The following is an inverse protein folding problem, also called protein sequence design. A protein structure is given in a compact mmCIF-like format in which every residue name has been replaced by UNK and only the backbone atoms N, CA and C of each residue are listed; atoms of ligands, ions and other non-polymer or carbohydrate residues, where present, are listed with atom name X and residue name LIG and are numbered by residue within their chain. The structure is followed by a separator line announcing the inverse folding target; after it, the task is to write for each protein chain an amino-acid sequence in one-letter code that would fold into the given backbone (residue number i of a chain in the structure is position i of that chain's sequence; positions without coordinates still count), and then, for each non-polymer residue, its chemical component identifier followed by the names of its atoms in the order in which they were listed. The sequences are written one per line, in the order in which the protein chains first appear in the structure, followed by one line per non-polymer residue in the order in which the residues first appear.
data_IF_948636803985
#
_entry.id   IF_948636803985
#
_cell.length_a   1.000
_cell.length_b   1.000
_cell.length_c   1.000
_cell.angle_alpha   90.00
_cell.angle_beta   90.00
_cell.angle_gamma   90.00
#
_symmetry.space_group_name_H-M   'P 1'
#
loop_
_entity.id
_entity.type
_entity.pdbx_description
1 polymer ?
#
# COMPACT_ATOMS: atom_id res chain seq x y z
N UNK A 1 6.22 2.29 19.96
CA UNK A 1 6.05 3.55 20.20
C UNK A 1 7.52 4.46 20.17
N UNK A 2 8.80 3.89 19.98
CA UNK A 2 10.15 4.20 19.88
C UNK A 2 10.16 5.60 18.81
N UNK A 3 9.92 5.37 17.55
CA UNK A 3 9.80 6.50 16.41
C UNK A 3 8.40 7.26 15.93
N UNK A 4 7.16 6.61 16.48
CA UNK A 4 6.17 7.37 16.54
C UNK A 4 5.49 7.29 17.96
N UNK A 5 5.93 8.50 18.94
CA UNK A 5 5.20 8.06 20.09
C UNK A 5 3.91 8.76 20.18
N UNK A 6 3.60 9.83 19.48
CA UNK A 6 2.18 9.90 19.71
C UNK A 6 1.27 9.39 18.69
N UNK A 7 1.37 8.14 17.92
CA UNK A 7 1.08 7.19 17.51
C UNK A 7 1.18 8.04 15.72
N UNK A 8 1.01 7.15 14.81
CA UNK A 8 0.87 8.22 13.44
C UNK A 8 -1.25 7.44 12.58
N UNK A 9 -1.45 7.08 12.86
CA UNK A 9 -2.98 6.16 12.77
C UNK A 9 -2.22 4.96 12.04
N UNK A 10 -3.23 4.18 11.00
CA UNK A 10 -3.14 3.35 10.54
C UNK A 10 -4.24 3.75 9.58
N UNK A 11 -3.69 3.00 7.59
CA UNK A 11 -3.97 3.21 6.30
C UNK A 11 -3.77 3.20 5.40
N UNK A 12 -4.17 3.20 4.84
CA UNK A 12 -3.63 2.51 3.20
C UNK A 12 -4.23 3.88 2.42
N UNK A 13 -3.17 4.03 1.26
CA UNK A 13 -2.92 5.35 0.49
C UNK A 13 -3.15 4.34 -1.00
N UNK A 14 -3.71 4.94 -2.52
CA UNK A 14 -3.02 4.55 -3.46
C UNK A 14 -1.99 5.49 -4.09
N UNK A 15 -1.13 5.02 -4.80
CA UNK A 15 -0.51 5.76 -5.68
C UNK A 15 -0.50 5.18 -7.29
N UNK A 16 -0.70 6.26 -8.38
CA UNK A 16 -0.68 5.93 -9.53
C UNK A 16 0.77 6.23 -10.24
N UNK A 17 1.03 4.92 -10.64
CA UNK A 17 2.50 4.87 -11.00
C UNK A 17 2.42 5.20 -13.03
N UNK A 18 3.06 6.15 -13.24
CA UNK A 18 2.91 6.35 -14.88
C UNK A 18 3.50 5.40 -15.38
N UNK A 19 3.42 4.18 -16.76
CA UNK A 19 4.44 3.86 -17.46
C UNK A 19 5.60 4.59 -17.72
N UNK A 20 5.12 5.87 -18.48
CA UNK A 20 6.06 6.84 -18.67
C UNK A 20 7.23 6.99 -18.21
N UNK A 21 7.02 6.84 -16.73
CA UNK A 21 7.63 7.80 -15.46
C UNK A 21 6.82 9.09 -14.75
N UNK A 22 6.81 8.74 -13.40
CA UNK A 22 6.36 9.67 -12.36
C UNK A 22 5.53 8.87 -11.41
N UNK A 23 4.86 9.61 -10.23
CA UNK A 23 3.79 9.06 -9.02
C UNK A 23 3.41 10.09 -9.01
N UNK A 24 2.18 10.00 -8.56
CA UNK A 24 1.03 10.47 -7.95
C UNK A 24 -0.12 9.72 -6.96
N UNK A 25 -0.61 10.58 -6.09
CA UNK A 25 -1.26 10.42 -4.99
C UNK A 25 -2.83 10.10 -5.62
N UNK A 26 -3.26 9.28 -5.57
CA UNK A 26 -5.00 9.08 -5.79
C UNK A 26 -5.75 9.91 -4.55
N UNK A 27 -6.09 11.33 -4.55
CA UNK A 27 -6.35 12.15 -4.13
C UNK A 27 -8.25 11.29 -3.20
N UNK A 28 -8.45 10.36 -4.44
CA UNK A 28 -9.81 9.85 -3.33
C UNK A 28 -10.13 8.55 -3.19
N UNK A 29 -8.72 7.88 -3.08
CA UNK A 29 -8.42 6.73 -2.07
C UNK A 29 -7.44 6.60 -1.06
N UNK A 30 -8.04 6.87 0.21
CA UNK A 30 -7.89 6.54 1.63
C UNK A 30 -8.80 5.90 2.70
N UNK A 31 -8.02 4.88 3.24
CA UNK A 31 -8.56 3.82 3.68
C UNK A 31 -7.91 4.11 5.37
N UNK A 32 -9.05 4.34 6.30
CA UNK A 32 -8.37 4.06 7.53
C UNK A 32 -8.91 3.10 8.58
N UNK A 33 -7.76 2.30 9.16
CA UNK A 33 -8.25 1.48 10.69
C UNK A 33 -8.24 1.88 11.79
N UNK A 34 -8.79 1.59 12.48
CA UNK A 34 -9.15 2.17 14.30
C UNK A 34 -8.68 1.37 14.90
N UNK A 35 -8.74 0.28 14.23
CA UNK A 35 -8.66 -1.35 15.53
C UNK A 35 -7.34 -2.05 15.62
N UNK A 36 -6.60 -1.73 14.61
CA UNK A 36 -5.35 -2.67 13.92
C UNK A 36 -4.62 -1.81 13.05
N UNK A 37 -3.04 -2.25 13.07
CA UNK A 37 -2.11 -1.31 12.12
C UNK A 37 -2.08 -2.46 10.97
N UNK A 38 -2.29 -1.26 10.21
CA UNK A 38 -2.05 -2.46 8.42
C UNK A 38 -0.60 -2.24 7.88
N UNK A 39 -0.36 -3.14 7.26
CA UNK A 39 0.85 -3.90 7.00
C UNK A 39 1.20 -4.55 5.78
N UNK A 40 0.90 -5.38 5.61
CA UNK A 40 0.83 -6.13 4.43
C UNK A 40 -0.54 -6.52 3.40
N UNK A 41 -0.58 -6.07 2.38
CA UNK A 41 -1.60 -5.78 1.38
C UNK A 41 -1.36 -6.84 0.31
N UNK A 42 -2.88 -8.02 -0.36
CA UNK A 42 -2.78 -8.64 -1.15
C UNK A 42 -4.08 -8.48 -2.15
N UNK A 43 -3.73 -8.13 -3.05
CA UNK A 43 -4.55 -8.04 -4.11
C UNK A 43 -5.08 -9.97 -4.70
N UNK A 44 -6.43 -9.88 -5.19
CA UNK A 44 -7.03 -11.04 -5.35
C UNK A 44 -6.85 -11.20 -6.91
N UNK A 45 -6.69 -12.32 -6.89
CA UNK A 45 -5.72 -12.74 -8.28
C UNK A 45 -4.70 -12.72 -8.63
N UNK A 46 -3.84 -12.26 -7.79
CA UNK A 46 -2.05 -12.02 -7.46
C UNK A 46 -1.65 -10.51 -7.47
N UNK A 47 -0.44 -9.42 -6.56
CA UNK A 47 0.30 -8.63 -7.23
C UNK A 47 1.57 -8.70 -6.89
N UNK A 48 2.36 -8.23 -7.59
CA UNK A 48 3.82 -7.83 -7.60
C UNK A 48 4.63 -8.51 -6.86
N UNK A 49 4.33 -8.97 -5.22
CA UNK A 49 5.17 -9.90 -4.57
C UNK A 49 4.60 -11.19 -3.85
N UNK A 50 3.77 -11.60 -4.44
CA UNK A 50 3.03 -12.39 -4.49
C UNK A 50 3.07 -13.92 -4.83
N UNK A 51 3.42 -13.90 -6.21
CA UNK A 51 3.92 -14.80 -7.31
C UNK A 51 5.27 -14.97 -7.69
N UNK A 52 5.74 -15.92 -8.02
CA UNK A 52 7.24 -16.27 -9.10
C UNK A 52 6.62 -16.81 -10.18
N UNK A 53 7.55 -16.49 -11.36
CA UNK A 53 7.42 -17.19 -12.66
C UNK A 53 8.46 -18.19 -12.60
N UNK A 54 8.07 -19.28 -13.66
CA UNK A 54 9.13 -20.07 -14.31
C UNK A 54 9.41 -20.30 -15.71
N UNK A 55 8.76 -19.14 -16.35
CA UNK A 55 8.88 -19.27 -17.48
C UNK A 55 8.71 -17.70 -18.23
N UNK A 56 10.09 -17.15 -18.89
CA UNK A 56 10.18 -16.07 -19.64
C UNK A 56 9.06 -15.89 -20.50
#
# INVERSE_FOLDING_TARGET
EQFYPDGVGSWMVKLEADPQGGISLDENFFVESGDYRVHQIRLEGGDSSSDSFCFP
#
